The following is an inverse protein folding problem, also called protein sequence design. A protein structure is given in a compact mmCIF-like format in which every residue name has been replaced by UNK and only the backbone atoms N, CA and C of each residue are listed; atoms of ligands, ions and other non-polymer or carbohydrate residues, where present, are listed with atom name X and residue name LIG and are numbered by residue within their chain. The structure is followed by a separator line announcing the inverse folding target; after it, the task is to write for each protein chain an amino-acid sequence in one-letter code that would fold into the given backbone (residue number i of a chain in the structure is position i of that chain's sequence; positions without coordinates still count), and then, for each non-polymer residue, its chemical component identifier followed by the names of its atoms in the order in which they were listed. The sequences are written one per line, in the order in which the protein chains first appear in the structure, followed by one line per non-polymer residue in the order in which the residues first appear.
data_IF_770285642110
#
_entry.id   IF_770285642110
#
_cell.length_a   1.000
_cell.length_b   1.000
_cell.length_c   1.000
_cell.angle_alpha   90.00
_cell.angle_beta   90.00
_cell.angle_gamma   90.00
#
_symmetry.space_group_name_H-M   'P 1'
#
loop_
_entity.id
_entity.type
_entity.pdbx_description
1 polymer ?
#
# COMPACT_ATOMS: atom_id res chain seq x y z
N UNK A 1 17.49 11.12 9.10
CA UNK A 1 17.77 9.69 9.38
C UNK A 1 17.35 8.32 8.24
N UNK A 2 17.46 7.61 7.85
CA UNK A 2 16.90 6.66 6.73
C UNK A 2 16.35 5.75 7.67
N UNK A 3 14.63 5.61 7.60
CA UNK A 3 13.86 4.85 8.02
C UNK A 3 14.52 3.46 7.74
N UNK A 4 15.06 3.02 7.07
CA UNK A 4 15.18 1.57 6.68
C UNK A 4 16.04 1.27 7.79
N UNK A 5 16.92 1.94 7.94
CA UNK A 5 18.19 1.81 9.19
C UNK A 5 17.49 1.39 10.63
N UNK A 6 16.20 2.34 10.64
CA UNK A 6 15.74 3.01 12.07
C UNK A 6 15.29 1.28 12.16
N UNK A 7 14.31 0.88 11.13
CA UNK A 7 13.30 0.03 11.58
C UNK A 7 14.06 -1.38 11.53
N UNK A 8 15.17 -1.27 10.94
CA UNK A 8 16.31 -2.75 11.26
C UNK A 8 16.99 -2.93 12.51
N UNK A 9 17.58 -1.88 12.70
CA UNK A 9 18.48 -1.81 13.83
C UNK A 9 17.95 -1.31 15.02
N UNK A 10 17.29 -0.52 15.13
CA UNK A 10 16.71 0.06 16.42
C UNK A 10 15.23 -0.43 16.98
N UNK A 11 14.74 -1.04 16.00
CA UNK A 11 12.93 -2.10 15.74
C UNK A 11 13.13 -2.99 15.71
N UNK A 12 14.48 -3.92 15.37
CA UNK A 12 14.86 -4.88 15.13
C UNK A 12 13.57 -5.68 14.32
N UNK A 13 12.47 -4.95 13.42
CA UNK A 13 11.86 -5.38 12.37
C UNK A 13 12.00 -5.20 10.91
N UNK A 14 11.23 -5.81 10.19
CA UNK A 14 11.00 -6.13 8.60
C UNK A 14 10.24 -5.07 8.20
N UNK A 15 10.45 -4.44 6.94
CA UNK A 15 9.74 -3.73 6.24
C UNK A 15 9.15 -3.64 4.85
N UNK A 16 8.28 -3.10 4.62
CA UNK A 16 7.75 -2.72 3.16
C UNK A 16 7.53 -1.30 2.90
N UNK A 17 8.31 -0.52 2.50
CA UNK A 17 8.10 0.34 2.27
C UNK A 17 7.90 0.92 0.19
N UNK A 18 6.85 2.15 0.25
CA UNK A 18 6.21 2.85 -0.73
C UNK A 18 7.62 3.91 -1.76
N UNK A 19 8.04 3.68 -2.54
CA UNK A 19 8.94 4.37 -3.25
C UNK A 19 8.49 5.53 -4.03
N UNK A 20 8.25 6.49 -3.57
CA UNK A 20 8.16 8.05 -4.53
C UNK A 20 8.74 8.77 -5.04
N UNK A 21 8.55 9.28 -6.21
CA UNK A 21 8.97 10.25 -7.18
C UNK A 21 10.52 10.85 -6.34
N UNK A 22 9.94 11.40 -4.56
CA UNK A 22 11.11 11.99 -4.49
C UNK A 22 12.14 11.24 -3.98
N UNK A 23 12.41 9.87 -4.09
CA UNK A 23 13.48 8.73 -4.50
C UNK A 23 13.89 8.65 -5.79
N UNK A 24 14.11 9.57 -6.37
CA UNK A 24 13.92 9.70 -8.04
C UNK A 24 15.40 8.20 -8.67
N UNK A 25 15.92 8.68 -8.38
CA UNK A 25 17.01 7.36 -8.51
C UNK A 25 15.96 5.70 -7.97
N UNK A 26 16.16 5.28 -7.27
CA UNK A 26 15.52 4.47 -6.51
C UNK A 26 14.18 4.37 -7.42
N UNK A 27 13.09 5.22 -8.00
CA UNK A 27 11.96 4.90 -8.35
C UNK A 27 12.32 4.77 -9.72
N UNK A 28 13.18 5.24 -10.41
CA UNK A 28 13.28 4.93 -12.02
C UNK A 28 13.80 4.00 -12.20
N UNK A 29 15.11 3.39 -11.61
CA UNK A 29 15.27 2.17 -11.15
C UNK A 29 14.68 0.52 -11.30
N UNK A 30 13.80 0.85 -10.36
CA UNK A 30 12.45 0.15 -10.24
C UNK A 30 11.68 -0.09 -11.40
N UNK A 31 11.16 1.20 -11.59
CA UNK A 31 9.93 1.40 -13.17
C UNK A 31 11.07 0.88 -13.95
N UNK A 32 12.49 1.27 -14.63
CA UNK A 32 12.56 0.76 -15.44
C UNK A 32 13.20 -0.85 -15.81
N UNK A 33 13.68 -1.70 -14.36
CA UNK A 33 12.97 -3.18 -14.69
C UNK A 33 11.78 -3.50 -14.50
N UNK A 34 10.31 -3.30 -14.26
CA UNK A 34 9.14 -3.65 -14.18
C UNK A 34 8.65 -2.97 -15.45
N UNK A 35 8.97 -2.41 -16.52
CA UNK A 35 8.70 -1.84 -17.65
C UNK A 35 8.79 -3.18 -18.23
N UNK A 36 9.94 -3.22 -18.19
CA UNK A 36 10.42 -5.13 -19.45
C UNK A 36 9.41 -6.43 -19.22
N UNK A 37 8.79 -6.37 -20.14
CA UNK A 37 7.54 -7.40 -20.40
C UNK A 37 8.59 -8.61 -20.34
N UNK A 38 9.37 -9.05 -20.42
CA UNK A 38 10.16 -10.41 -20.45
C UNK A 38 9.67 -10.53 -19.24
N UNK A 39 10.97 -9.77 -18.30
CA UNK A 39 10.46 -9.44 -16.61
C UNK A 39 9.23 -9.89 -16.21
N UNK A 40 8.49 -9.34 -16.56
CA UNK A 40 6.80 -9.71 -15.98
C UNK A 40 6.42 -11.14 -16.51
N UNK A 41 6.39 -11.21 -17.23
CA UNK A 41 6.18 -12.87 -17.74
C UNK A 41 7.08 -13.82 -16.79
N UNK A 42 8.41 -13.84 -16.92
CA UNK A 42 9.04 -14.65 -16.16
C UNK A 42 8.79 -14.76 -14.31
N UNK A 43 8.20 -13.84 -13.68
CA UNK A 43 7.77 -13.47 -12.19
C UNK A 43 6.33 -14.11 -12.07
N UNK A 44 5.78 -14.03 -13.58
CA UNK A 44 4.49 -14.72 -12.85
C UNK A 44 4.89 -16.01 -13.40
N UNK A 45 5.64 -16.65 -14.52
CA UNK A 45 6.19 -18.34 -14.31
C UNK A 45 6.05 -18.81 -13.15
N UNK A 46 7.50 -18.00 -12.60
CA UNK A 46 7.74 -18.46 -11.50
C UNK A 46 7.27 -18.27 -9.60
N UNK A 47 5.70 -18.08 -10.04
CA UNK A 47 4.83 -17.74 -8.82
C UNK A 47 5.29 -16.41 -7.99
N UNK A 48 5.96 -15.75 -8.78
CA UNK A 48 6.32 -14.52 -7.90
C UNK A 48 5.23 -12.84 -8.51
N UNK A 49 3.81 -13.64 -8.90
CA UNK A 49 2.64 -12.69 -9.48
C UNK A 49 1.95 -13.07 -8.59
N UNK A 50 0.76 -12.17 -8.29
CA UNK A 50 -0.74 -12.92 -7.76
C UNK A 50 -1.74 -11.32 -8.56
N UNK A 51 -2.83 -11.56 -9.09
CA UNK A 51 -3.66 -10.89 -9.61
C UNK A 51 -5.09 -11.16 -8.53
N UNK A 52 -5.63 -10.20 -8.51
CA UNK A 52 -7.11 -9.82 -7.60
C UNK A 52 -7.90 -9.08 -8.35
N UNK A 53 -8.96 -9.49 -8.89
CA UNK A 53 -10.43 -8.83 -9.27
C UNK A 53 -11.63 -8.29 -8.51
N UNK A 54 -11.67 -7.28 -8.29
CA UNK A 54 -12.78 -6.71 -7.95
C UNK A 54 -13.80 -5.54 -8.51
N UNK A 55 -15.06 -6.03 -8.38
CA UNK A 55 -16.15 -5.29 -9.27
C UNK A 55 -16.90 -4.17 -8.27
N UNK A 56 -16.85 -3.29 -8.47
CA UNK A 56 -17.44 -2.31 -7.16
C UNK A 56 -18.07 -0.70 -7.80
N UNK A 57 -19.06 -0.18 -8.18
CA UNK A 57 -19.68 1.23 -8.23
C UNK A 57 -19.50 1.12 -9.74
N UNK A 58 -20.00 0.04 -10.38
CA UNK A 58 -20.17 0.34 -11.93
C UNK A 58 -18.28 0.65 -12.66
N UNK A 59 -17.55 0.28 -11.64
CA UNK A 59 -15.82 0.01 -12.11
C UNK A 59 -15.11 -1.60 -12.22
N UNK A 60 -14.88 -1.95 -12.69
CA UNK A 60 -13.84 -3.11 -12.46
C UNK A 60 -11.97 -2.79 -12.59
N UNK A 61 -11.74 -3.23 -11.46
CA UNK A 61 -10.49 -3.02 -10.56
C UNK A 61 -9.71 -4.23 -10.91
N UNK A 62 -8.63 -4.45 -11.37
CA UNK A 62 -7.55 -5.78 -11.34
C UNK A 62 -6.07 -4.86 -10.98
N UNK A 63 -6.08 -5.71 -9.74
CA UNK A 63 -4.53 -5.41 -9.11
C UNK A 63 -3.57 -6.47 -9.30
N UNK A 64 -2.12 -6.67 -10.10
CA UNK A 64 -1.20 -6.98 -9.92
C UNK A 64 -0.17 -7.18 -9.57
N UNK A 65 0.20 -7.75 -8.41
CA UNK A 65 1.34 -7.79 -7.15
C UNK A 65 2.60 -8.87 -8.34
N UNK A 66 3.76 -7.68 -7.93
CA UNK A 66 4.97 -8.59 -8.47
C UNK A 66 5.72 -8.37 -7.23
N UNK A 67 6.93 -9.14 -7.24
CA UNK A 67 7.70 -9.40 -6.22
C UNK A 67 8.93 -9.89 -7.03
N UNK A 68 10.33 -9.35 -6.50
CA UNK A 68 11.76 -10.06 -6.99
C UNK A 68 13.11 -10.21 -6.11
N UNK A 69 13.43 -10.83 -5.76
CA UNK A 69 14.94 -10.50 -5.28
C UNK A 69 15.93 -10.01 -6.35
N UNK A 70 15.89 -10.07 -7.37
CA UNK A 70 16.71 -10.11 -8.36
C UNK A 70 16.97 -8.56 -8.06
N UNK A 71 17.58 -8.00 -7.40
CA UNK A 71 18.24 -6.71 -6.78
C UNK A 71 19.55 -6.47 -6.91
N UNK A 72 20.91 -7.21 -7.98
CA UNK A 72 22.18 -7.23 -7.64
C UNK A 72 22.13 -5.91 -8.61
N UNK A 73 21.66 -5.43 -9.39
CA UNK A 73 21.66 -4.13 -10.58
C UNK A 73 21.41 -3.20 -9.52
N UNK A 74 20.90 -2.86 -8.00
CA UNK A 74 20.04 -1.62 -8.42
C UNK A 74 21.27 -0.66 -7.81
N UNK A 75 20.83 0.29 -8.09
CA UNK A 75 21.71 1.45 -7.93
C UNK A 75 21.62 2.01 -6.11
N UNK A 76 22.35 2.43 -5.50
CA UNK A 76 22.18 2.70 -4.41
C UNK A 76 22.13 1.83 -3.03
N UNK A 77 21.65 0.48 -3.11
CA UNK A 77 21.66 -0.63 -2.63
C UNK A 77 21.72 -0.41 -1.37
N UNK A 78 23.30 -0.38 -0.75
CA UNK A 78 23.63 0.19 0.17
C UNK A 78 22.98 1.43 1.39
N UNK A 79 22.02 1.86 0.43
CA UNK A 79 21.84 3.28 1.13
C UNK A 79 20.27 2.61 2.18
N UNK A 80 19.91 1.27 1.59
CA UNK A 80 19.17 0.60 2.23
C UNK A 80 18.99 -0.36 3.17
N UNK A 81 18.84 -0.33 4.31
CA UNK A 81 19.38 -1.16 5.68
C UNK A 81 18.87 -2.17 5.56
N UNK A 82 18.94 -3.80 5.10
CA UNK A 82 18.59 -4.65 4.75
C UNK A 82 17.41 -4.96 3.71
N UNK A 83 18.01 -4.51 2.70
CA UNK A 83 16.93 -4.62 1.52
C UNK A 83 16.99 -6.16 0.95
N UNK A 84 16.09 -6.65 0.70
CA UNK A 84 16.51 -8.13 0.08
C UNK A 84 15.22 -8.40 -1.09
N UNK A 85 14.39 -7.63 -1.92
CA UNK A 85 13.39 -7.48 -2.32
C UNK A 85 12.89 -6.35 -2.79
N UNK A 86 12.69 -6.07 -3.97
CA UNK A 86 11.34 -5.02 -4.80
C UNK A 86 10.62 -5.72 -5.05
N UNK A 87 9.22 -4.61 -5.18
CA UNK A 87 7.80 -4.91 -5.77
C UNK A 87 7.95 -4.15 -6.82
N UNK A 88 6.32 -4.33 -7.25
CA UNK A 88 5.55 -3.78 -8.21
C UNK A 88 3.92 -4.01 -7.73
N UNK A 89 3.07 -2.71 -7.50
CA UNK A 89 1.68 -3.14 -7.78
C UNK A 89 1.51 -2.21 -8.93
N UNK A 90 0.43 -2.75 -9.96
CA UNK A 90 0.05 -2.65 -10.96
C UNK A 90 -1.35 -2.61 -10.33
N UNK A 91 -2.04 -1.47 -10.96
CA UNK A 91 -3.67 -1.24 -10.76
C UNK A 91 -4.31 -1.07 -11.90
N UNK A 92 -5.33 -1.57 -12.17
CA UNK A 92 -6.27 -1.61 -14.14
C UNK A 92 -7.63 -1.16 -13.62
N UNK A 93 -7.79 0.01 -13.51
CA UNK A 93 -9.30 0.29 -13.22
C UNK A 93 -9.89 0.71 -14.46
N UNK A 94 -10.90 -0.17 -15.09
CA UNK A 94 -12.20 0.23 -16.02
C UNK A 94 -12.97 0.44 -15.51
N UNK A 95 -13.32 1.61 -16.52
CA UNK A 95 -14.90 2.51 -16.01
C UNK A 95 -15.43 3.06 -17.32
N UNK A 96 -16.39 1.90 -17.86
CA UNK A 96 -16.96 2.45 -19.37
C UNK A 96 -15.65 1.64 -20.54
N UNK A 97 -15.82 2.73 -21.33
CA UNK A 97 -14.53 2.31 -22.21
C UNK A 97 -13.29 2.95 -21.87
N UNK A 98 -13.28 3.61 -20.77
CA UNK A 98 -11.89 4.31 -20.24
C UNK A 98 -11.27 3.24 -19.33
N UNK A 99 -10.04 3.13 -19.53
CA UNK A 99 -9.16 2.36 -18.58
C UNK A 99 -7.51 2.91 -18.09
N UNK A 100 -7.28 2.67 -16.73
CA UNK A 100 -6.14 3.92 -16.29
C UNK A 100 -5.88 2.51 -15.43
N UNK A 101 -4.09 3.22 -15.90
CA UNK A 101 -3.42 2.22 -14.81
C UNK A 101 -2.30 3.35 -14.30
N UNK A 102 -2.26 1.99 -13.15
CA UNK A 102 -1.29 3.15 -11.97
C UNK A 102 -0.40 2.34 -11.43
N UNK A 103 0.98 2.44 -11.33
CA UNK A 103 1.80 1.79 -10.64
C UNK A 103 2.72 2.06 -9.55
N UNK A 104 2.87 1.55 -8.52
CA UNK A 104 3.21 1.57 -7.53
C UNK A 104 4.63 1.13 -7.10
N UNK A 105 5.48 1.43 -6.51
CA UNK A 105 6.93 0.48 -6.55
C UNK A 105 7.12 0.31 -5.12
N UNK A 106 7.82 -0.88 -4.77
CA UNK A 106 7.89 -1.18 -3.33
C UNK A 106 9.29 -1.23 -2.98
N UNK A 107 10.43 -1.58 -1.81
CA UNK A 107 11.52 -1.85 -1.32
C UNK A 107 10.87 -2.71 -0.29
N UNK A 108 11.79 -3.84 0.29
CA UNK A 108 11.08 -4.78 1.16
C UNK A 108 13.07 -5.26 2.28
N UNK A 109 12.33 -5.41 3.10
CA UNK A 109 13.83 -6.24 3.68
C UNK A 109 13.65 -7.90 4.21
N UNK A 110 12.09 -8.27 3.59
CA UNK A 110 11.67 -9.80 3.39
C UNK A 110 12.17 -10.11 1.89
N UNK A 111 12.51 -11.69 2.08
CA UNK A 111 12.72 -12.36 0.85
C UNK A 111 11.62 -12.48 0.38
N UNK A 112 11.83 -12.26 -1.95
CA UNK A 112 10.68 -12.43 -2.24
C UNK A 112 9.17 -13.41 -1.90
N UNK A 113 8.53 -13.09 -1.46
CA UNK A 113 7.50 -13.94 -1.30
C UNK A 113 6.32 -12.92 -1.03
N UNK A 114 5.58 -13.32 -2.26
CA UNK A 114 4.39 -12.87 -3.11
C UNK A 114 2.95 -12.80 -2.04
N UNK A 115 2.75 -13.87 -1.35
CA UNK A 115 1.73 -13.55 -0.38
C UNK A 115 2.13 -12.18 0.93
N UNK A 116 3.21 -12.53 1.31
CA UNK A 116 3.31 -11.70 2.38
C UNK A 116 3.56 -10.49 1.59
N UNK A 117 3.96 -9.83 0.49
CA UNK A 117 4.46 -8.81 0.04
C UNK A 117 2.85 -8.30 -0.12
N UNK A 118 1.97 -9.06 -0.90
CA UNK A 118 0.86 -8.05 -1.41
C UNK A 118 -0.35 -7.87 0.26
N UNK A 119 -0.03 -9.28 1.19
CA UNK A 119 -0.25 -8.79 2.59
C UNK A 119 -0.05 -7.49 3.22
N UNK A 120 0.57 -7.03 3.28
CA UNK A 120 1.53 -6.27 3.89
C UNK A 120 0.98 -5.00 3.01
N UNK A 121 1.15 -4.35 1.65
CA UNK A 121 0.44 -3.71 1.19
C UNK A 121 -1.20 -3.00 1.03
N UNK A 122 -1.75 -4.17 1.32
CA UNK A 122 -3.35 -4.32 1.61
C UNK A 122 -3.68 -3.89 2.88
N UNK A 123 -2.74 -4.13 3.73
CA UNK A 123 -2.56 -3.57 5.30
C UNK A 123 -2.70 -2.15 5.07
N UNK A 124 -1.13 -2.02 4.44
CA UNK A 124 -0.99 -0.52 4.84
C UNK A 124 -2.14 0.32 4.36
N UNK A 125 -2.37 -0.01 2.78
CA UNK A 125 -4.22 0.47 2.02
C UNK A 125 -4.96 0.55 2.87
N UNK A 126 -5.31 -0.53 3.82
CA UNK A 126 -6.29 -0.40 5.24
C UNK A 126 -6.30 0.65 5.98
N UNK A 127 -5.18 0.53 6.51
CA UNK A 127 -4.75 2.02 6.97
C UNK A 127 -4.82 3.67 6.64
N UNK A 128 -4.68 3.56 5.21
CA UNK A 128 -4.62 4.55 4.66
C UNK A 128 -6.38 4.87 4.46
N UNK A 129 -6.81 4.38 3.95
CA UNK A 129 -8.56 4.41 3.97
C UNK A 129 -9.02 4.78 5.42
N UNK A 130 -8.19 4.26 6.51
CA UNK A 130 -8.84 4.42 7.86
C UNK A 130 -8.79 6.00 7.91
N UNK A 131 -7.55 6.56 7.96
CA UNK A 131 -7.15 8.22 7.79
C UNK A 131 -8.03 8.87 6.68
N UNK A 132 -8.37 8.38 5.65
CA UNK A 132 -9.31 9.11 4.96
C UNK A 132 -10.35 9.30 5.51
N UNK A 133 -11.49 7.85 6.26
CA UNK A 133 -12.38 8.43 7.03
C UNK A 133 -12.77 9.31 7.80
N UNK A 134 -11.77 9.20 8.77
CA UNK A 134 -10.94 10.01 10.02
C UNK A 134 -11.15 11.70 9.05
N UNK A 135 -10.46 12.07 8.59
CA UNK A 135 -10.22 13.36 7.87
C UNK A 135 -11.50 13.69 7.64
N UNK A 136 -12.08 13.01 6.47
CA UNK A 136 -13.54 13.36 5.49
C UNK A 136 -14.32 13.17 6.04
N UNK A 137 -14.87 12.16 6.34
CA UNK A 137 -16.02 11.82 7.44
C UNK A 137 -16.20 12.19 8.76
N UNK A 138 -15.15 12.08 9.65
CA UNK A 138 -15.28 12.47 11.10
C UNK A 138 -14.42 13.77 10.97
N UNK A 139 -14.25 14.71 9.75
CA UNK A 139 -13.70 15.73 9.68
C UNK A 139 -12.02 16.32 11.06
N UNK A 140 -11.73 14.96 11.34
CA UNK A 140 -10.74 15.01 12.49
C UNK A 140 -9.46 16.41 11.92
N UNK A 141 -9.70 16.86 11.07
CA UNK A 141 -8.49 17.76 10.75
C UNK A 141 -9.24 19.41 11.09
N UNK A 142 -10.57 19.44 10.90
CA UNK A 142 -11.55 20.83 11.47
C UNK A 142 -11.25 20.42 13.39
N UNK A 143 -10.90 19.58 13.41
CA UNK A 143 -11.22 20.07 15.22
C UNK A 143 -10.55 20.96 16.03
N UNK A 144 -11.12 21.40 15.96
CA UNK A 144 -10.40 22.83 16.67
C UNK A 144 -10.20 22.76 18.39
N UNK A 145 -10.41 21.48 19.35
CA UNK A 145 -10.56 21.16 20.84
C UNK A 145 -9.27 21.54 21.05
N UNK A 146 -8.75 22.29 22.21
CA UNK A 146 -8.00 23.24 22.94
C UNK A 146 -6.99 22.21 23.63
N UNK A 147 -8.17 21.12 24.77
CA UNK A 147 -7.92 20.54 25.33
C UNK A 147 -7.37 19.31 24.84
N UNK A 148 -5.94 18.82 25.22
CA UNK A 148 -5.14 17.64 24.43
C UNK A 148 -6.06 16.45 24.84
N UNK A 149 -6.35 15.93 25.92
CA UNK A 149 -6.80 14.87 26.64
C UNK A 149 -8.53 14.84 25.98
N UNK A 150 -8.93 15.91 25.77
CA UNK A 150 -10.27 16.04 25.30
C UNK A 150 -10.13 15.41 23.27
N UNK A 151 -9.38 16.28 22.95
CA UNK A 151 -8.76 15.99 21.81
C UNK A 151 -8.31 14.28 21.33
N UNK A 152 -7.83 13.92 22.00
CA UNK A 152 -7.37 12.04 22.38
C UNK A 152 -8.93 11.58 22.36
N UNK A 153 -9.47 12.12 23.62
CA UNK A 153 -10.70 11.17 23.70
C UNK A 153 -11.49 10.82 22.69
N UNK A 154 -11.62 11.95 22.06
CA UNK A 154 -12.91 12.27 20.38
C UNK A 154 -11.66 11.80 19.44
N UNK A 155 -10.71 11.45 19.28
CA UNK A 155 -10.16 10.27 18.29
C UNK A 155 -10.22 9.14 18.89
N UNK A 156 -9.95 8.69 19.75
CA UNK A 156 -10.19 7.68 20.11
C UNK A 156 -11.69 7.03 19.74
N UNK A 157 -12.96 7.93 20.38
CA UNK A 157 -13.81 7.22 20.52
C UNK A 157 -14.33 7.33 18.87
N UNK A 158 -13.69 8.36 17.81
CA UNK A 158 -14.13 8.06 15.76
C UNK A 158 -13.25 7.07 15.70
N UNK A 159 -11.97 6.51 16.31
CA UNK A 159 -11.70 5.16 15.02
C UNK A 159 -12.39 3.92 16.04
N UNK A 160 -13.56 4.04 17.22
CA UNK A 160 -14.41 2.92 17.57
C UNK A 160 -15.08 2.96 16.98
N UNK A 161 -15.85 4.31 16.44
CA UNK A 161 -17.12 4.60 15.71
C UNK A 161 -17.06 3.92 14.30
N UNK A 162 -15.57 3.95 13.94
CA UNK A 162 -15.25 3.48 12.27
C UNK A 162 -14.91 2.17 12.42
N UNK A 163 -14.32 1.68 13.37
CA UNK A 163 -14.13 0.66 13.53
C UNK A 163 -15.61 -0.78 13.54
N UNK A 164 -16.81 -0.27 14.68
CA UNK A 164 -17.78 -0.29 14.55
C UNK A 164 -19.08 -0.88 13.39
N UNK A 165 -18.95 0.33 12.35
CA UNK A 165 -19.39 0.58 11.09
C UNK A 165 -18.62 -0.24 10.29
N UNK A 166 -17.43 -0.64 10.13
CA UNK A 166 -16.89 -1.82 9.46
C UNK A 166 -17.06 -2.89 9.84
N UNK A 167 -16.88 -3.35 11.17
CA UNK A 167 -17.79 -4.68 11.71
C UNK A 167 -19.55 -4.76 11.15
N UNK A 168 -19.81 -3.72 11.24
CA UNK A 168 -21.19 -3.96 10.79
C UNK A 168 -21.30 -4.40 9.00
N UNK A 169 -20.86 -3.79 8.73
CA UNK A 169 -20.65 -3.70 7.15
C UNK A 169 -20.37 -5.26 7.16
N UNK A 170 -19.51 -5.18 7.57
CA UNK A 170 -19.14 -7.21 6.65
C UNK A 170 -19.93 -7.86 7.56
N UNK A 171 -20.73 -7.52 8.45
CA UNK A 171 -21.54 -8.60 9.16
C UNK A 171 -22.96 -9.04 7.96
N UNK A 172 -23.11 -7.71 7.26
CA UNK A 172 -24.73 -7.39 6.65
C UNK A 172 -24.26 -7.29 5.36
N UNK A 173 -23.22 -7.05 4.65
CA UNK A 173 -22.70 -7.32 3.12
C UNK A 173 -23.09 -5.77 2.74
N UNK A 174 -23.81 -4.62 3.22
CA UNK A 174 -23.74 -3.35 2.95
C UNK A 174 -22.62 -2.47 3.25
N UNK A 175 -22.21 -1.64 2.46
CA UNK A 175 -21.32 -0.49 2.43
C UNK A 175 -22.20 0.60 2.91
N UNK A 176 -21.98 1.67 3.93
CA UNK A 176 -22.85 2.30 4.70
C UNK A 176 -21.43 3.53 4.07
N UNK A 177 -21.97 4.04 2.64
CA UNK A 177 -21.83 5.27 1.98
C UNK A 177 -22.56 6.08 2.64
N UNK A 178 -21.69 7.12 3.47
CA UNK A 178 -21.91 8.36 3.53
C UNK A 178 -22.48 9.22 2.74
N UNK A 179 -23.46 9.07 2.03
CA UNK A 179 -24.01 9.89 0.69
C UNK A 179 -25.34 11.36 2.04
N UNK A 180 -25.00 11.71 1.79
CA UNK A 180 -25.54 13.41 2.04
C UNK A 180 -25.22 14.37 1.01
#
# INVERSE_FOLDING_TARGET
MNIAKMIKKECKADYVLAVKENQKTLYDDISDYFRIDEIRENLTACENYRSTSEKAHGQFETRNFYITDDIAWLSNKSKWEGIKSIGMVETVITKGEKTTIERRYYISSLAAHIDLFMKAVRRHWAIESMHWHLDVTFKEDANTTIDKNAAMNQNIIRKWALAILKRVEHIHGKKYSGES
#
